data_IF_003586461265
#
_entry.id   IF_003586461265
#
_cell.length_a   1.000
_cell.length_b   1.000
_cell.length_c   1.000
_cell.angle_alpha   90.00
_cell.angle_beta   90.00
_cell.angle_gamma   90.00
#
_symmetry.space_group_name_H-M   'P 1'
#
loop_
_entity.id
_entity.type
_entity.pdbx_description
1 polymer ?
#
# COMPACT_ATOMS: atom_id res chain seq x y z
N UNK A 1 20.76 -10.57 -9.92
CA UNK A 1 21.86 -11.64 -9.38
C UNK A 1 20.71 -12.24 -8.33
N UNK A 2 21.25 -13.32 -8.72
CA UNK A 2 20.72 -14.62 -7.24
C UNK A 2 21.33 -14.49 -6.35
N UNK A 3 20.66 -14.90 -5.32
CA UNK A 3 21.11 -14.79 -3.79
C UNK A 3 20.26 -15.67 -2.99
N UNK A 4 20.65 -16.98 -2.40
CA UNK A 4 20.64 -17.32 -1.56
C UNK A 4 21.27 -17.53 -0.10
N UNK A 5 20.96 -17.26 0.96
CA UNK A 5 21.01 -16.73 2.14
C UNK A 5 19.84 -16.84 3.55
N UNK A 6 21.23 -17.01 4.47
CA UNK A 6 20.47 -17.54 5.74
C UNK A 6 20.28 -15.73 6.43
N UNK A 7 21.80 -14.93 6.07
CA UNK A 7 21.30 -13.58 6.42
C UNK A 7 22.06 -12.59 5.02
N UNK A 8 21.31 -12.09 4.63
CA UNK A 8 21.50 -10.95 3.87
C UNK A 8 21.68 -9.40 3.63
N UNK A 9 22.65 -8.77 3.87
CA UNK A 9 22.79 -7.30 3.57
C UNK A 9 23.66 -7.08 2.32
N UNK A 10 22.50 -5.94 1.28
CA UNK A 10 23.43 -5.67 0.55
C UNK A 10 23.45 -4.30 0.65
N UNK A 11 24.18 -3.17 -0.28
CA UNK A 11 24.25 -1.86 -0.48
C UNK A 11 24.34 -2.12 -1.89
N UNK A 12 23.47 -1.34 -2.54
CA UNK A 12 23.83 -1.28 -4.68
C UNK A 12 23.60 0.08 -5.08
N UNK A 13 24.43 0.51 -5.88
CA UNK A 13 24.60 1.88 -6.48
C UNK A 13 24.53 1.42 -7.65
N UNK A 14 23.55 1.66 -8.45
CA UNK A 14 23.25 0.98 -10.43
C UNK A 14 22.64 1.17 -11.33
N UNK A 15 22.46 1.84 -12.30
CA UNK A 15 22.09 2.47 -12.98
C UNK A 15 20.45 1.57 -13.54
N UNK A 16 21.05 0.41 -13.29
CA UNK A 16 19.80 -1.15 -13.36
C UNK A 16 20.31 -2.25 -13.29
N UNK A 17 19.44 -2.18 -11.83
CA UNK A 17 19.61 -3.31 -11.56
C UNK A 17 18.45 -4.36 -11.43
N UNK A 18 18.36 -6.03 -11.60
CA UNK A 18 17.58 -6.99 -11.68
C UNK A 18 18.39 -8.11 -10.29
N UNK A 19 17.27 -7.95 -9.29
CA UNK A 19 17.55 -8.73 -8.02
C UNK A 19 16.28 -9.80 -8.07
N UNK A 20 17.19 -11.49 -7.53
CA UNK A 20 16.01 -12.36 -7.27
C UNK A 20 17.04 -12.86 -5.94
N UNK A 21 16.05 -13.14 -4.71
CA UNK A 21 16.89 -12.73 -3.38
C UNK A 21 16.08 -13.70 -2.71
N UNK A 22 16.51 -15.03 -2.12
CA UNK A 22 15.58 -15.67 -1.11
C UNK A 22 16.61 -16.10 0.09
N UNK A 23 16.11 -15.34 1.30
CA UNK A 23 16.56 -15.52 2.76
C UNK A 23 15.18 -15.68 3.46
N UNK A 24 15.65 -15.69 4.68
CA UNK A 24 14.95 -15.99 6.24
C UNK A 24 15.49 -14.47 6.79
N UNK A 25 16.45 -13.34 6.64
CA UNK A 25 16.63 -12.51 6.85
C UNK A 25 17.00 -11.35 5.76
N UNK A 26 16.79 -10.46 4.98
CA UNK A 26 17.05 -9.34 4.31
C UNK A 26 16.98 -7.84 4.80
N UNK A 27 18.12 -7.50 4.65
CA UNK A 27 18.11 -5.53 4.43
C UNK A 27 19.10 -5.38 3.00
N UNK A 28 17.96 -4.36 2.42
CA UNK A 28 18.74 -3.90 1.01
C UNK A 28 18.50 -2.25 0.98
N UNK A 29 19.68 -2.03 0.54
CA UNK A 29 19.76 -0.56 0.41
C UNK A 29 20.10 -0.20 -1.11
N UNK A 30 18.94 0.87 -2.12
CA UNK A 30 19.19 0.26 -3.14
C UNK A 30 18.99 1.61 -3.64
N UNK A 31 20.15 2.39 -4.59
CA UNK A 31 20.15 3.94 -5.58
C UNK A 31 20.19 3.52 -6.94
N UNK A 32 18.89 3.29 -7.49
CA UNK A 32 19.14 2.91 -8.95
C UNK A 32 18.62 3.86 -9.81
N UNK A 33 18.35 3.87 -11.15
CA UNK A 33 17.62 4.46 -12.08
C UNK A 33 16.43 3.94 -12.09
N UNK A 34 16.99 2.37 -12.69
CA UNK A 34 15.46 1.55 -12.54
C UNK A 34 15.90 0.35 -11.87
N UNK A 35 14.78 -0.46 -11.71
CA UNK A 35 15.28 -1.74 -11.05
C UNK A 35 13.69 -2.33 -10.64
N UNK A 36 14.03 -3.89 -11.13
CA UNK A 36 13.38 -5.25 -10.87
C UNK A 36 13.69 -6.00 -9.46
N UNK A 37 13.14 -5.58 -8.87
CA UNK A 37 13.19 -7.05 -7.40
C UNK A 37 12.20 -7.77 -7.73
N UNK A 38 12.27 -9.28 -6.61
CA UNK A 38 11.76 -10.22 -6.57
C UNK A 38 12.48 -10.47 -5.27
N UNK A 39 11.73 -10.41 -4.16
CA UNK A 39 12.52 -10.91 -2.40
C UNK A 39 11.25 -11.94 -2.39
N UNK A 40 11.94 -13.01 -2.12
CA UNK A 40 11.30 -13.93 -0.88
C UNK A 40 12.02 -14.11 0.22
N UNK A 41 11.46 -13.46 1.68
CA UNK A 41 11.94 -13.62 3.05
C UNK A 41 11.14 -13.86 4.32
N UNK A 42 11.73 -14.75 5.19
CA UNK A 42 11.14 -14.77 6.36
C UNK A 42 10.78 -12.93 7.01
N UNK A 43 11.76 -12.20 6.76
CA UNK A 43 12.11 -10.83 7.36
C UNK A 43 12.64 -9.53 6.33
N UNK A 44 12.12 -9.24 6.00
CA UNK A 44 12.45 -8.04 5.57
C UNK A 44 12.53 -6.70 5.42
N UNK A 45 13.53 -5.62 5.62
CA UNK A 45 13.97 -3.94 5.40
C UNK A 45 14.58 -3.80 4.30
N UNK A 46 13.40 -3.07 3.20
CA UNK A 46 14.44 -2.09 2.20
C UNK A 46 13.87 -1.09 1.93
N UNK A 47 15.37 -0.54 1.80
CA UNK A 47 15.11 1.11 1.18
C UNK A 47 15.45 1.28 0.17
N UNK A 48 14.55 1.63 -0.80
CA UNK A 48 15.05 2.21 -2.39
C UNK A 48 14.67 3.76 -2.57
N UNK A 49 15.51 4.38 -3.19
CA UNK A 49 15.50 5.16 -3.85
C UNK A 49 15.89 4.89 -5.78
N UNK A 50 14.53 4.90 -6.58
CA UNK A 50 14.55 4.69 -7.87
C UNK A 50 13.91 6.32 -8.37
N UNK A 51 14.38 6.00 -9.83
CA UNK A 51 13.42 6.57 -11.04
C UNK A 51 12.25 5.58 -11.34
N UNK A 52 12.48 4.35 -11.49
CA UNK A 52 11.62 3.28 -11.73
C UNK A 52 11.57 1.98 -11.31
N UNK A 53 10.96 1.70 -10.42
CA UNK A 53 10.61 0.48 -9.94
C UNK A 53 9.65 -0.62 -10.02
N UNK A 54 10.19 -2.20 -10.30
CA UNK A 54 9.14 -3.26 -9.66
C UNK A 54 9.45 -3.45 -8.88
N UNK A 55 9.11 -4.35 -7.82
CA UNK A 55 8.98 -4.96 -6.77
C UNK A 55 7.80 -5.90 -6.64
N UNK A 56 8.69 -7.57 -6.33
CA UNK A 56 7.02 -8.53 -5.68
C UNK A 56 8.02 -9.00 -4.64
N UNK A 57 6.99 -8.80 -3.63
CA UNK A 57 7.81 -9.31 -2.00
C UNK A 57 7.00 -10.20 -1.57
N UNK A 58 7.28 -11.29 -1.07
CA UNK A 58 6.62 -12.24 -0.23
C UNK A 58 7.22 -12.33 1.00
N UNK A 59 6.74 -11.87 1.80
CA UNK A 59 7.28 -12.38 3.25
C UNK A 59 6.65 -12.33 4.29
N UNK A 60 7.18 -13.02 5.13
CA UNK A 60 6.35 -12.93 7.01
C UNK A 60 6.32 -11.55 7.60
N UNK A 61 7.57 -11.21 7.83
CA UNK A 61 7.45 -9.47 7.99
C UNK A 61 8.14 -8.80 7.00
N UNK A 62 7.74 -7.30 6.75
CA UNK A 62 8.20 -6.34 6.15
C UNK A 62 7.91 -5.08 6.73
N UNK A 63 9.35 -4.37 6.05
CA UNK A 63 9.11 -3.34 6.61
C UNK A 63 9.96 -2.28 4.78
N UNK A 64 9.23 -1.62 4.23
CA UNK A 64 9.58 -0.40 3.17
C UNK A 64 9.44 0.67 3.20
N UNK A 65 10.93 1.54 2.51
CA UNK A 65 10.63 2.92 2.87
C UNK A 65 11.25 3.18 1.14
N UNK A 66 10.18 3.64 0.61
CA UNK A 66 10.39 3.97 -1.22
C UNK A 66 10.14 5.20 -1.64
N UNK A 67 11.51 5.73 -1.88
CA UNK A 67 10.95 6.98 -2.79
C UNK A 67 11.31 7.04 -4.33
N UNK A 68 10.65 7.20 -5.29
CA UNK A 68 10.38 7.16 -6.94
C UNK A 68 9.36 8.05 -7.47
N UNK A 69 9.90 8.29 -8.91
CA UNK A 69 9.08 8.76 -9.67
C UNK A 69 8.07 7.54 -10.17
N UNK A 70 7.99 6.77 -10.54
CA UNK A 70 7.27 5.39 -10.71
C UNK A 70 7.62 3.96 -10.51
N UNK A 71 6.43 3.42 -9.38
CA UNK A 71 6.86 2.22 -8.74
C UNK A 71 5.33 1.37 -9.34
N UNK A 72 6.03 0.13 -9.13
CA UNK A 72 4.87 -0.90 -9.32
C UNK A 72 5.01 -2.02 -8.17
N UNK A 73 4.35 -2.24 -7.18
CA UNK A 73 4.75 -3.31 -6.01
C UNK A 73 3.87 -3.82 -6.03
N UNK A 74 4.22 -5.23 -5.59
CA UNK A 74 3.11 -6.65 -5.36
C UNK A 74 3.80 -7.27 -4.06
N UNK A 75 2.99 -7.01 -2.88
CA UNK A 75 3.45 -7.42 -1.63
C UNK A 75 1.95 -8.50 -1.19
N UNK A 76 2.92 -9.82 -1.07
CA UNK A 76 1.83 -11.00 0.19
C UNK A 76 2.64 -10.68 1.53
N UNK A 77 2.33 -10.58 2.54
CA UNK A 77 2.99 -10.51 3.70
C UNK A 77 1.81 -10.93 4.79
N UNK A 78 2.19 -11.13 5.75
CA UNK A 78 1.52 -11.69 6.95
C UNK A 78 1.61 -9.85 7.93
N UNK A 79 2.55 -9.51 7.85
CA UNK A 79 2.89 -8.11 8.49
C UNK A 79 3.38 -7.25 7.79
N UNK A 80 3.20 -6.19 7.44
CA UNK A 80 3.88 -4.80 6.80
C UNK A 80 3.65 -3.87 7.24
N UNK A 81 5.04 -2.45 7.02
CA UNK A 81 4.94 -1.46 7.05
C UNK A 81 5.42 -0.70 5.58
N UNK A 82 5.00 0.09 5.36
CA UNK A 82 5.61 0.87 4.08
C UNK A 82 5.01 2.11 4.19
N UNK A 83 6.25 3.08 3.58
CA UNK A 83 6.52 4.44 3.43
C UNK A 83 6.54 4.14 1.81
N UNK A 84 6.01 5.21 1.12
CA UNK A 84 5.59 5.45 -0.24
C UNK A 84 5.43 7.08 -0.46
N UNK A 85 7.06 7.36 -0.91
CA UNK A 85 6.51 8.88 -1.61
C UNK A 85 7.01 8.45 -3.11
N UNK A 86 6.12 9.08 -4.23
CA UNK A 86 5.87 8.75 -5.49
C UNK A 86 5.28 10.08 -6.57
N UNK A 87 5.68 9.62 -7.56
CA UNK A 87 4.60 10.58 -8.46
C UNK A 87 4.05 9.77 -9.08
N UNK A 88 4.25 8.72 -9.34
CA UNK A 88 2.92 7.73 -9.60
C UNK A 88 3.52 5.91 -9.21
N UNK A 89 2.18 5.74 -8.48
CA UNK A 89 2.71 4.67 -8.18
C UNK A 89 1.21 3.70 -8.34
N UNK A 90 1.26 2.37 -8.23
CA UNK A 90 0.46 1.25 -8.20
C UNK A 90 0.83 0.22 -7.26
N UNK A 91 0.28 0.17 -6.19
CA UNK A 91 0.36 -0.89 -5.48
C UNK A 91 -0.75 -2.16 -5.52
N UNK A 92 -0.25 -3.42 -5.34
CA UNK A 92 -0.97 -4.45 -5.25
C UNK A 92 -0.86 -4.88 -3.23
N UNK A 93 -1.69 -5.23 -2.50
CA UNK A 93 -1.36 -5.79 -1.09
C UNK A 93 -1.99 -6.94 -0.60
N UNK A 94 -1.62 -7.80 -0.14
CA UNK A 94 -2.33 -8.89 0.49
C UNK A 94 -1.70 -9.04 1.55
N UNK A 95 -2.34 -8.71 2.99
CA UNK A 95 -2.15 -8.91 4.62
C UNK A 95 -2.75 -9.55 5.54
N UNK A 96 -2.19 -10.03 6.19
CA UNK A 96 -3.10 -9.81 7.59
C UNK A 96 -3.56 -8.67 8.25
N UNK A 97 -2.17 -7.98 8.53
CA UNK A 97 -1.90 -6.64 8.87
C UNK A 97 -0.96 -5.74 8.32
N UNK A 98 -1.59 -5.13 7.76
CA UNK A 98 -0.96 -3.43 6.83
C UNK A 98 -1.09 -2.46 8.17
N UNK A 99 0.08 -1.56 7.65
CA UNK A 99 0.37 0.11 7.61
C UNK A 99 0.79 0.34 6.76
N UNK A 100 -0.01 1.43 6.30
CA UNK A 100 0.99 2.48 5.08
C UNK A 100 0.31 3.74 4.79
N UNK A 101 1.68 4.49 5.29
CA UNK A 101 1.39 5.76 4.62
C UNK A 101 2.25 6.14 2.45
N UNK A 102 1.33 6.75 2.64
CA UNK A 102 1.45 7.27 1.15
C UNK A 102 1.35 8.68 0.96
N UNK A 103 1.81 9.34 0.32
CA UNK A 103 2.60 10.77 -0.34
C UNK A 103 2.13 10.53 -1.83
N UNK A 104 1.80 10.68 -3.09
CA UNK A 104 1.63 10.49 -4.32
C UNK A 104 0.83 11.47 -5.30
N UNK A 105 1.18 12.28 -6.57
CA UNK A 105 0.39 12.79 -7.46
C UNK A 105 -0.74 11.76 -7.96
N UNK A 106 -0.32 10.74 -8.36
CA UNK A 106 -1.37 9.50 -8.93
C UNK A 106 -1.01 8.45 -8.06
N UNK A 107 -2.62 7.94 -7.65
CA UNK A 107 -1.95 6.31 -7.19
C UNK A 107 -3.19 5.47 -7.21
N UNK A 108 -3.44 3.88 -7.83
CA UNK A 108 -3.80 3.19 -7.83
C UNK A 108 -3.49 1.76 -7.05
N UNK A 109 -4.12 1.62 -5.85
CA UNK A 109 -4.43 0.43 -4.67
C UNK A 109 -5.53 -0.35 -4.81
N UNK A 110 -4.88 -2.06 -4.65
CA UNK A 110 -5.82 -2.66 -4.21
C UNK A 110 -5.55 -3.52 -2.97
N UNK A 111 -6.26 -3.67 -2.12
CA UNK A 111 -5.77 -3.66 -0.50
C UNK A 111 -7.05 -5.20 -0.46
N UNK A 112 -6.00 -6.07 0.15
CA UNK A 112 -6.59 -7.22 1.29
C UNK A 112 -6.23 -7.32 2.35
N UNK A 113 -7.43 -7.47 3.19
CA UNK A 113 -6.47 -7.24 4.50
C UNK A 113 -7.39 -7.72 5.48
N UNK A 114 -6.85 -8.07 7.05
CA UNK A 114 -7.77 -8.41 8.34
C UNK A 114 -7.72 -7.13 8.30
N UNK A 115 -6.47 -6.43 9.10
CA UNK A 115 -6.20 -5.46 9.42
C UNK A 115 -5.75 -4.21 9.33
N UNK A 116 -5.82 -3.12 8.37
CA UNK A 116 -5.43 -2.27 7.86
C UNK A 116 -5.49 -0.54 8.84
N UNK A 117 -4.48 0.04 8.04
CA UNK A 117 -4.24 1.27 9.06
C UNK A 117 -3.69 2.31 7.52
N UNK A 118 -4.06 3.52 6.75
CA UNK A 118 -3.65 3.67 5.75
C UNK A 118 -3.71 5.38 5.95
N UNK A 119 -2.96 5.83 5.34
CA UNK A 119 -2.54 7.75 5.03
C UNK A 119 -2.36 7.38 3.83
N UNK A 120 -3.18 8.95 3.66
CA UNK A 120 -2.48 8.64 1.88
C UNK A 120 -3.05 10.27 1.60
N UNK A 121 -2.12 10.61 1.19
CA UNK A 121 -2.09 12.10 0.48
C UNK A 121 -1.31 12.28 -0.68
N UNK A 122 -2.74 12.56 -1.90
CA UNK A 122 -2.61 12.19 -3.29
C UNK A 122 -3.48 13.26 -3.88
N UNK A 123 -3.07 13.89 -5.26
CA UNK A 123 -3.85 14.43 -6.01
C UNK A 123 -5.15 13.89 -7.02
N UNK A 124 -4.74 12.72 -7.44
CA UNK A 124 -5.45 11.96 -7.82
C UNK A 124 -5.56 10.57 -6.97
N UNK A 125 -6.35 9.53 -6.71
CA UNK A 125 -6.39 8.20 -5.91
C UNK A 125 -7.66 7.02 -6.48
N UNK A 126 -7.20 6.10 -6.89
CA UNK A 126 -8.14 4.73 -7.15
C UNK A 126 -7.95 3.83 -6.12
N UNK A 127 -8.95 3.38 -5.17
CA UNK A 127 -8.56 2.42 -3.80
C UNK A 127 -9.71 1.39 -3.87
N UNK A 128 -9.13 0.06 -4.44
CA UNK A 128 -10.27 -0.55 -3.59
C UNK A 128 -9.72 -1.45 -2.55
N UNK A 129 -10.50 -1.20 -1.58
CA UNK A 129 -10.54 -2.06 -0.30
C UNK A 129 -11.51 -3.11 0.46
N UNK A 130 -10.56 -4.37 0.52
CA UNK A 130 -11.59 -5.33 1.45
C UNK A 130 -10.73 -6.05 2.52
N UNK A 131 -11.25 -5.59 3.61
CA UNK A 131 -11.03 -5.21 4.94
C UNK A 131 -12.34 -6.36 6.06
N UNK A 132 -11.45 -6.73 6.96
CA UNK A 132 -12.55 -6.76 8.25
C UNK A 132 -12.73 -5.76 9.18
N UNK A 133 -11.44 -5.03 9.71
CA UNK A 133 -11.32 -3.77 10.57
C UNK A 133 -10.44 -3.04 9.45
N UNK A 134 -10.44 -1.73 8.98
CA UNK A 134 -10.18 -0.45 8.48
C UNK A 134 -10.16 0.49 8.81
N UNK A 135 -8.81 1.33 9.23
CA UNK A 135 -8.53 2.85 9.92
C UNK A 135 -8.00 3.45 8.55
N UNK A 136 -8.77 4.85 7.65
CA UNK A 136 -8.41 5.06 6.56
C UNK A 136 -8.21 6.84 6.83
N UNK A 137 -7.24 7.42 6.16
CA UNK A 137 -6.97 9.06 6.54
C UNK A 137 -6.42 9.37 5.09
N UNK A 138 -7.53 10.15 4.11
CA UNK A 138 -7.44 10.33 2.79
C UNK A 138 -7.67 11.74 2.30
N UNK A 139 -6.84 12.79 2.08
CA UNK A 139 -6.91 14.07 1.70
C UNK A 139 -5.92 13.76 0.23
N UNK A 140 -7.77 14.55 -0.97
CA UNK A 140 -6.97 14.08 -1.90
C UNK A 140 -7.95 15.09 -3.15
N UNK A 141 -7.20 15.40 -4.10
CA UNK A 141 -7.89 16.45 -4.94
C UNK A 141 -9.03 15.94 -5.82
N UNK A 142 -8.88 14.47 -6.35
CA UNK A 142 -9.88 13.73 -6.78
C UNK A 142 -9.82 12.34 -6.36
N UNK A 143 -10.66 11.55 -5.88
CA UNK A 143 -10.57 10.13 -5.09
C UNK A 143 -11.69 9.38 -5.83
N UNK A 144 -11.46 7.97 -6.27
CA UNK A 144 -12.57 7.05 -6.62
C UNK A 144 -12.14 5.81 -5.44
N UNK A 145 -12.61 5.71 -4.47
CA UNK A 145 -12.92 4.25 -3.95
C UNK A 145 -14.24 3.26 -3.83
N UNK A 146 -13.58 2.23 -3.66
CA UNK A 146 -14.92 0.90 -2.91
C UNK A 146 -13.97 0.38 -1.79
N UNK A 147 -14.57 0.73 -1.31
CA UNK A 147 -14.51 -0.17 0.70
C UNK A 147 -15.79 -1.25 0.62
N UNK A 148 -15.15 -2.59 1.03
CA UNK A 148 -15.92 -3.28 1.35
C UNK A 148 -15.38 -3.91 3.34
N UNK A 149 -15.73 -3.68 3.95
CA UNK A 149 -15.96 -4.11 5.31
C UNK A 149 -16.20 -4.29 6.44
N UNK A 150 -15.92 -4.83 7.11
CA UNK A 150 -17.02 -5.32 8.60
C UNK A 150 -16.64 -4.11 9.54
N UNK A 151 -15.68 -3.61 10.11
CA UNK A 151 -15.58 -2.45 10.26
C UNK A 151 -14.81 -1.66 10.22
N UNK A 152 -14.93 -0.33 9.47
CA UNK A 152 -14.63 1.00 9.32
C UNK A 152 -14.75 2.39 10.06
N UNK A 153 -13.44 2.86 10.12
CA UNK A 153 -13.26 4.45 10.71
C UNK A 153 -12.71 5.17 9.61
N UNK A 154 -12.85 6.04 8.51
CA UNK A 154 -12.90 6.58 7.79
C UNK A 154 -12.76 8.46 7.99
N UNK A 155 -11.83 9.08 7.49
CA UNK A 155 -11.61 10.70 7.45
C UNK A 155 -11.10 10.55 5.86
N UNK A 156 -11.87 11.78 5.63
CA UNK A 156 -11.79 12.44 4.15
C UNK A 156 -12.38 13.51 3.83
N UNK A 157 -11.13 13.95 3.11
CA UNK A 157 -10.74 15.35 2.39
C UNK A 157 -10.41 15.58 1.35
N UNK A 158 -11.82 16.04 0.92
CA UNK A 158 -11.49 16.07 -1.08
C UNK A 158 -12.45 17.09 -1.74
N UNK A 159 -11.43 17.34 -2.90
CA UNK A 159 -12.56 18.69 -3.66
C UNK A 159 -13.28 17.40 -4.63
N UNK A 160 -13.36 16.63 -5.41
CA UNK A 160 -14.27 15.71 -5.90
C UNK A 160 -13.83 14.24 -5.27
N UNK A 161 -14.87 13.76 -4.41
CA UNK A 161 -14.97 12.09 -4.41
C UNK A 161 -15.90 11.16 -4.98
N UNK A 162 -15.60 9.88 -5.71
CA UNK A 162 -16.32 8.87 -5.74
C UNK A 162 -16.50 7.67 -4.87
N UNK A 163 -17.55 7.64 -3.83
CA UNK A 163 -17.61 6.47 -3.00
C UNK A 163 -18.33 5.26 -2.91
N UNK A 164 -17.83 4.16 -2.99
CA UNK A 164 -19.04 2.92 -2.15
C UNK A 164 -18.63 2.32 -1.16
N UNK A 165 -19.25 2.21 -0.65
CA UNK A 165 -19.25 1.77 0.69
C UNK A 165 -20.30 0.68 1.25
N UNK A 166 -19.58 -0.74 1.17
CA UNK A 166 -20.73 -1.42 2.02
C UNK A 166 -19.92 -2.33 3.12
N UNK A 167 -20.41 -1.94 4.47
CA UNK A 167 -20.10 -2.45 5.65
C UNK A 167 -21.27 -2.52 7.02
N UNK A 168 -20.65 -3.18 7.81
CA UNK A 168 -21.64 -3.80 8.61
C UNK A 168 -21.54 -2.80 10.04
N UNK A 169 -20.62 -2.09 10.20
CA UNK A 169 -19.91 -0.86 11.41
C UNK A 169 -19.57 0.07 10.91
N UNK A 170 -19.81 0.96 10.67
CA UNK A 170 -18.79 2.65 9.62
C UNK A 170 -18.70 3.66 10.76
N UNK A 171 -17.62 4.40 10.68
CA UNK A 171 -17.46 6.04 11.31
C UNK A 171 -17.16 6.26 9.88
N UNK A 172 -17.88 7.68 9.36
CA UNK A 172 -17.52 8.05 8.58
C UNK A 172 -17.35 10.08 8.95
N UNK A 173 -16.12 10.58 8.66
CA UNK A 173 -15.66 12.09 8.15
C UNK A 173 -15.78 12.67 7.09
N UNK A 174 -16.50 13.19 6.04
CA UNK A 174 -16.37 13.68 4.86
C UNK A 174 -16.18 15.27 4.59
N UNK A 175 -15.51 15.44 3.93
CA UNK A 175 -15.98 17.13 3.62
C UNK A 175 -15.22 17.04 2.52
N UNK A 176 -16.46 17.55 1.44
CA UNK A 176 -15.88 17.51 0.16
C UNK A 176 -17.05 18.60 -0.96
N UNK A 177 -16.57 19.18 -2.30
CA UNK A 177 -17.20 20.04 -2.74
C UNK A 177 -18.17 19.38 -3.44
N UNK A 178 -17.29 18.15 -4.04
CA UNK A 178 -18.29 17.65 -5.06
C UNK A 178 -18.36 16.11 -4.42
N UNK A 179 -19.24 15.89 -3.65
CA UNK A 179 -19.36 13.90 -3.42
C UNK A 179 -20.38 13.15 -4.14
N UNK A 180 -20.41 11.99 -4.55
CA UNK A 180 -20.83 11.12 -4.74
C UNK A 180 -21.00 9.48 -4.07
N UNK A 181 -21.77 9.18 -2.42
CA UNK A 181 -21.79 8.24 -2.06
C UNK A 181 -22.51 7.30 -1.72
N UNK A 182 -22.41 6.53 -2.38
CA UNK A 182 -23.05 4.94 -2.19
C UNK A 182 -22.76 4.02 -1.34
N UNK A 183 -23.88 4.19 -0.48
CA UNK A 183 -23.32 3.24 1.21
C UNK A 183 -24.60 2.50 1.51
N UNK A 184 -24.19 1.29 1.52
CA UNK A 184 -25.17 0.49 2.75
C UNK A 184 -24.56 -0.51 3.77
N UNK A 185 -25.20 0.25 5.11
CA UNK A 185 -25.15 -0.55 6.21
C UNK A 185 -25.99 -1.86 6.64
N UNK A 186 -25.55 -2.74 6.51
CA UNK A 186 -26.32 -3.78 6.99
C UNK A 186 -25.92 -4.33 8.65
N UNK A 187 -26.73 -3.53 9.47
CA UNK A 187 -27.02 -3.81 10.60
C UNK A 187 -27.87 -5.67 10.16
N UNK A 188 -27.40 -6.40 10.76
CA UNK A 188 -27.79 -7.54 11.72
C UNK A 188 -28.08 -7.37 13.20
N UNK A 189 -28.81 -7.18 13.35
CA UNK A 189 -29.62 -6.92 14.61
C UNK A 189 -29.74 -8.67 14.85
N UNK A 190 -28.41 -9.08 15.63
CA UNK A 190 -28.62 -10.13 16.55
C UNK A 190 -29.32 -10.52 17.57
N UNK A 191 -31.06 -10.33 17.81
CA UNK A 191 -31.26 -10.74 19.06
C UNK A 191 -31.48 -12.24 19.49
#
# INVERSE_FOLDING_TARGET
>A
MELLSYCCRMELLSYCCRMELLSYFCRMELLSYCCRMELLSSCCRVELLSYCCKMELVSYYCRMELLSCCCRMELLSYCCRMELLSYCCRIELLSYCCRMELLSYCCRMELLSCCCRMELLSCCCRMELLSYCCTMELLSCCCRMKLLSYCCRMELLSYCCRMELLSCCCRMELLSCCCHVISSISCWNSS
#
